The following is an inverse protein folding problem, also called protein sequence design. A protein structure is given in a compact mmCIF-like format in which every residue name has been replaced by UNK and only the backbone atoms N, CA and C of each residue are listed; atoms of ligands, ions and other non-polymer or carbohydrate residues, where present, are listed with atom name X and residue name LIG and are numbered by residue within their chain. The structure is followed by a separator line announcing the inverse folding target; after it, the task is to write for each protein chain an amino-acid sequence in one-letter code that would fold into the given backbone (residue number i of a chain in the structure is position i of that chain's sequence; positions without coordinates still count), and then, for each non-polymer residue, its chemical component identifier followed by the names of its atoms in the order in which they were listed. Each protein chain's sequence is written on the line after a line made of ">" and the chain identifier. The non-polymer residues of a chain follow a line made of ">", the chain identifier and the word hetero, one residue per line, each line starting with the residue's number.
data_IF_106583730432
#
_entry.id   IF_106583730432
#
_cell.length_a   1.000
_cell.length_b   1.000
_cell.length_c   1.000
_cell.angle_alpha   90.00
_cell.angle_beta   90.00
_cell.angle_gamma   90.00
#
_symmetry.space_group_name_H-M   'P 1'
#
loop_
_entity.id
_entity.type
_entity.pdbx_description
1 polymer ?
#
# COMPACT_ATOMS: atom_id res chain seq x y z
N UNK A 1 -17.43 -13.20 7.64
CA UNK A 1 -16.51 -14.66 8.37
C UNK A 1 -15.11 -14.56 8.08
N UNK A 2 -14.18 -13.80 9.22
CA UNK A 2 -13.15 -13.58 9.20
C UNK A 2 -12.08 -14.67 9.13
N UNK A 3 -11.36 -14.65 7.96
CA UNK A 3 -11.04 -16.27 7.24
C UNK A 3 -9.38 -15.69 7.69
N UNK A 4 -8.78 -15.87 8.99
CA UNK A 4 -7.79 -15.75 9.48
C UNK A 4 -7.29 -16.34 10.75
N UNK A 5 -6.15 -17.08 10.20
CA UNK A 5 -5.04 -17.87 11.40
C UNK A 5 -5.28 -17.31 12.93
N UNK A 6 -5.40 -15.60 12.62
CA UNK A 6 -4.78 -14.95 13.92
C UNK A 6 -6.05 -15.23 14.57
N UNK A 7 -7.43 -15.05 13.83
CA UNK A 7 -9.16 -15.52 14.33
C UNK A 7 -8.69 -16.84 14.74
N UNK A 8 -8.21 -17.77 14.60
CA UNK A 8 -8.64 -19.02 15.16
C UNK A 8 -8.16 -19.18 16.49
N UNK A 9 -8.76 -19.68 17.26
CA UNK A 9 -8.62 -20.05 18.60
C UNK A 9 -7.38 -21.38 19.01
N UNK A 10 -7.05 -21.62 17.87
CA UNK A 10 -6.13 -22.93 18.14
C UNK A 10 -4.63 -22.25 18.15
N UNK A 11 -4.40 -21.17 17.06
CA UNK A 11 -2.85 -20.31 17.09
C UNK A 11 -2.82 -19.26 18.14
N UNK A 12 -3.81 -19.17 19.14
CA UNK A 12 -3.80 -18.09 19.90
C UNK A 12 -2.96 -17.76 20.77
N UNK A 13 -1.92 -18.74 20.51
CA UNK A 13 -0.31 -19.06 21.39
C UNK A 13 0.58 -18.78 20.45
N UNK A 14 0.24 -18.90 19.26
CA UNK A 14 1.35 -19.54 18.55
C UNK A 14 1.16 -18.54 16.70
N UNK A 15 2.97 -17.93 17.44
CA UNK A 15 3.47 -17.50 16.10
C UNK A 15 3.42 -16.44 14.79
N UNK A 16 1.91 -15.84 14.50
CA UNK A 16 1.27 -15.06 13.67
C UNK A 16 0.72 -14.10 14.44
N UNK A 17 1.03 -13.14 15.05
CA UNK A 17 0.39 -11.58 15.65
C UNK A 17 0.13 -10.68 14.88
N UNK A 18 -0.04 -10.99 13.61
CA UNK A 18 -0.73 -9.82 12.89
C UNK A 18 -1.96 -9.50 11.93
N UNK A 19 -2.60 -8.97 12.36
CA UNK A 19 -3.89 -8.98 11.82
C UNK A 19 -3.98 -8.06 10.28
N UNK A 20 -4.09 -9.10 9.11
CA UNK A 20 -3.83 -8.85 7.92
C UNK A 20 -4.83 -7.87 7.30
N UNK A 21 -6.03 -8.28 7.90
CA UNK A 21 -7.52 -7.44 7.17
C UNK A 21 -7.16 -5.64 7.99
N UNK A 22 -6.45 -5.53 9.42
CA UNK A 22 -6.24 -4.75 9.82
C UNK A 22 -5.91 -3.99 9.56
N UNK A 23 -4.24 -4.75 8.77
CA UNK A 23 -2.96 -3.78 8.05
C UNK A 23 -3.42 -3.26 6.70
N UNK A 24 -4.28 -4.32 6.14
CA UNK A 24 -4.64 -3.78 4.72
C UNK A 24 -5.82 -2.45 4.66
N UNK A 25 -6.35 -2.76 5.66
CA UNK A 25 -7.58 -1.26 6.03
C UNK A 25 -6.60 0.02 6.58
N UNK A 26 -5.63 0.07 7.29
CA UNK A 26 -4.92 0.65 7.43
C UNK A 26 -4.05 1.61 6.45
N UNK A 27 -3.54 0.36 5.68
CA UNK A 27 -2.79 0.92 4.48
C UNK A 27 -3.50 1.30 3.09
N UNK A 28 -5.41 1.80 3.65
CA UNK A 28 -6.17 2.00 2.57
C UNK A 28 -6.43 1.46 1.54
N UNK A 29 -6.41 -0.35 1.75
CA UNK A 29 -7.14 -1.48 0.96
C UNK A 29 -8.19 -1.23 1.05
N UNK A 30 -8.57 -1.79 -0.18
CA UNK A 30 -10.36 -1.36 -0.31
C UNK A 30 -10.77 -3.00 -0.27
N UNK A 31 -11.77 -3.44 0.03
CA UNK A 31 -12.11 -5.02 -0.01
C UNK A 31 -12.53 -5.23 -1.21
N UNK A 32 -12.09 -6.14 -2.19
CA UNK A 32 -12.01 -6.70 -3.08
C UNK A 32 -13.59 -7.91 -3.34
N UNK A 33 -12.97 -9.08 -2.17
CA UNK A 33 -13.71 -10.05 -2.07
C UNK A 33 -13.30 -10.74 -0.37
N UNK A 34 -13.76 -11.75 -0.69
CA UNK A 34 -13.56 -13.05 0.66
C UNK A 34 -11.73 -12.82 1.36
N UNK A 35 -11.08 -12.73 0.26
CA UNK A 35 -9.67 -13.35 0.35
C UNK A 35 -8.51 -11.96 0.20
N UNK A 36 -9.14 -11.39 -0.70
CA UNK A 36 -8.11 -10.09 -1.33
C UNK A 36 -8.56 -8.62 -1.05
N UNK A 37 -7.78 -7.55 -0.99
CA UNK A 37 -7.65 -6.40 -1.06
C UNK A 37 -7.36 -5.45 -2.49
N UNK A 38 -8.15 -5.40 -2.61
CA UNK A 38 -8.00 -3.97 -3.84
C UNK A 38 -7.07 -2.84 -3.46
N UNK A 39 -6.11 -2.28 -4.45
CA UNK A 39 -5.20 -1.28 -4.27
C UNK A 39 -5.50 -0.25 -5.14
N UNK A 40 -5.55 0.89 -4.91
CA UNK A 40 -5.14 1.87 -5.91
C UNK A 40 -4.28 2.21 -6.29
N UNK A 41 -4.10 1.96 -7.94
CA UNK A 41 -2.99 2.33 -8.67
C UNK A 41 -2.25 3.63 -8.29
N UNK A 42 -3.30 4.41 -8.56
CA UNK A 42 -3.10 6.33 -8.22
C UNK A 42 -3.42 6.20 -6.80
N UNK A 43 -2.11 6.36 -6.01
CA UNK A 43 -2.01 6.94 -4.26
C UNK A 43 -1.99 8.51 -4.78
N UNK A 44 -2.74 8.57 -3.58
CA UNK A 44 -2.51 10.69 -3.55
C UNK A 44 -1.02 11.26 -3.21
N UNK A 45 -0.45 12.12 -4.12
CA UNK A 45 0.82 12.51 -3.44
C UNK A 45 0.86 13.33 -1.95
N UNK A 46 1.78 12.81 -1.37
CA UNK A 46 1.93 13.84 0.07
C UNK A 46 1.96 15.26 -0.28
N UNK A 47 1.97 16.00 0.22
CA UNK A 47 2.13 17.64 0.11
C UNK A 47 3.34 17.76 1.04
N UNK A 48 4.24 18.52 -0.39
CA UNK A 48 5.12 18.48 0.41
C UNK A 48 5.45 19.79 1.23
N UNK A 49 4.84 20.84 0.97
CA UNK A 49 4.63 22.11 1.81
C UNK A 49 5.42 22.76 2.80
N UNK A 50 4.90 21.34 4.09
CA UNK A 50 5.39 21.35 5.32
C UNK A 50 6.95 20.64 5.54
N UNK A 51 7.75 20.30 4.92
CA UNK A 51 8.41 18.87 4.57
C UNK A 51 9.67 19.86 4.60
N UNK A 52 10.74 19.32 5.20
CA UNK A 52 12.46 19.76 5.38
C UNK A 52 12.86 19.73 4.05
N UNK A 53 14.26 20.39 3.69
CA UNK A 53 14.51 20.57 2.05
C UNK A 53 14.84 18.95 1.75
N UNK A 54 15.39 18.38 2.71
CA UNK A 54 15.62 16.86 2.44
C UNK A 54 14.57 16.05 2.06
N UNK A 55 13.45 16.29 3.03
CA UNK A 55 12.65 15.05 2.73
C UNK A 55 11.91 15.66 1.07
N UNK A 56 12.05 17.26 1.06
CA UNK A 56 10.99 17.60 -0.24
C UNK A 56 12.14 17.01 -1.52
N UNK A 57 13.34 17.03 -1.59
CA UNK A 57 13.73 16.58 -3.01
C UNK A 57 13.92 15.22 -2.59
N UNK A 58 14.00 14.24 -1.87
CA UNK A 58 13.43 13.06 -1.95
C UNK A 58 12.07 12.83 -2.36
N UNK A 59 10.72 13.23 -2.52
CA UNK A 59 9.74 13.10 -2.63
C UNK A 59 9.46 13.77 -4.13
N UNK A 60 10.58 14.49 -4.40
CA UNK A 60 10.91 15.08 -6.04
C UNK A 60 11.00 14.12 -6.71
N UNK A 61 12.84 13.60 -6.54
CA UNK A 61 12.69 12.36 -6.85
C UNK A 61 12.09 11.03 -7.24
N UNK A 62 11.36 10.73 -6.01
CA UNK A 62 10.77 9.58 -6.16
C UNK A 62 9.79 9.82 -7.09
N UNK A 63 8.53 11.23 -6.96
CA UNK A 63 7.65 11.21 -8.02
C UNK A 63 8.07 11.17 -9.45
N UNK A 64 9.43 11.89 -9.98
CA UNK A 64 10.07 12.13 -11.00
C UNK A 64 10.06 10.69 -12.04
N UNK A 65 10.40 9.51 -10.95
CA UNK A 65 11.04 8.34 -11.19
C UNK A 65 9.30 7.50 -11.57
N UNK A 66 8.29 7.82 -10.87
CA UNK A 66 7.38 7.26 -10.79
C UNK A 66 6.86 7.78 -12.08
N UNK A 67 6.57 8.70 -12.42
CA UNK A 67 6.05 9.58 -13.77
C UNK A 67 6.79 9.22 -14.96
N UNK A 68 8.01 8.99 -15.23
CA UNK A 68 8.70 8.63 -16.07
C UNK A 68 8.87 6.57 -16.39
N UNK A 69 8.88 6.30 -15.14
CA UNK A 69 8.11 4.75 -15.19
C UNK A 69 6.54 4.65 -16.05
N UNK A 70 5.79 4.61 -15.41
CA UNK A 70 4.60 5.49 -15.73
C UNK A 70 4.60 5.60 -17.63
N UNK A 71 5.26 6.32 -17.63
CA UNK A 71 5.14 6.98 -19.15
C UNK A 71 6.18 5.88 -20.31
N UNK A 72 7.17 5.38 -19.56
CA UNK A 72 8.24 4.52 -20.27
C UNK A 72 7.10 2.84 -20.43
N UNK A 73 6.06 2.62 -19.21
CA UNK A 73 5.12 1.30 -19.76
C UNK A 73 4.14 2.08 -20.48
N UNK A 74 3.40 3.06 -20.22
CA UNK A 74 2.28 3.25 -21.32
C UNK A 74 2.40 3.92 -22.56
N UNK A 75 3.97 3.42 -23.24
CA UNK A 75 4.63 3.69 -24.57
C UNK A 75 4.86 2.04 -25.15
N UNK A 76 5.42 1.03 -23.76
CA UNK A 76 5.63 0.03 -24.15
C UNK A 76 5.10 -0.90 -24.52
N UNK A 77 3.55 -1.02 -23.48
CA UNK A 77 2.33 -2.19 -23.21
C UNK A 77 1.16 -1.02 -23.99
N UNK A 78 1.57 -0.28 -25.43
CA UNK A 78 0.74 -0.21 -26.21
C UNK A 78 0.72 -1.74 -26.85
#
# INVERSE_FOLDING_TARGET
>A
TQSHTYAARRYSKGRIKTDYDALWQELGGIEYNRHFYALKVNDTRRDTEGMSRSKRSMYRRRYEWLDNTKAEFATRLR
#
